data_IF_240953132919
#
_entry.id   IF_240953132919
#
_cell.length_a   1.000
_cell.length_b   1.000
_cell.length_c   1.000
_cell.angle_alpha   90.00
_cell.angle_beta   90.00
_cell.angle_gamma   90.00
#
_symmetry.space_group_name_H-M   'P 1'
#
loop_
_entity.id
_entity.type
_entity.pdbx_description
1 polymer ?
#
# COMPACT_ATOMS: atom_id res chain seq x y z
N UNK A 1 19.00 3.57 -33.80
CA UNK A 1 18.22 3.19 -33.41
C UNK A 1 18.20 3.36 -32.25
N UNK A 2 16.95 3.59 -31.31
CA UNK A 2 16.93 4.17 -29.61
C UNK A 2 16.17 2.77 -29.14
N UNK A 3 16.72 2.43 -28.70
CA UNK A 3 16.67 1.03 -27.42
C UNK A 3 16.67 1.66 -26.23
N UNK A 4 15.54 2.11 -25.25
CA UNK A 4 14.67 1.37 -24.54
C UNK A 4 14.98 1.61 -23.21
N UNK A 5 14.09 2.83 -22.74
CA UNK A 5 14.52 3.09 -21.08
C UNK A 5 13.25 1.72 -20.10
N UNK A 6 13.89 0.98 -19.97
CA UNK A 6 13.08 0.28 -18.75
C UNK A 6 12.58 0.87 -17.41
N UNK A 7 11.66 1.44 -18.10
CA UNK A 7 11.06 2.05 -16.71
C UNK A 7 10.85 1.44 -15.44
N UNK A 8 11.80 2.20 -14.13
CA UNK A 8 12.00 1.13 -12.92
C UNK A 8 10.49 1.19 -12.48
N UNK A 9 10.33 0.18 -11.91
CA UNK A 9 9.20 -0.08 -10.99
C UNK A 9 8.75 0.87 -10.39
N UNK A 10 7.93 1.61 -10.75
CA UNK A 10 7.19 3.03 -9.45
C UNK A 10 6.66 2.52 -8.48
N UNK A 11 7.37 2.80 -7.48
CA UNK A 11 7.61 2.77 -5.89
C UNK A 11 5.47 3.02 -5.86
N UNK A 12 4.70 2.12 -5.52
CA UNK A 12 3.73 2.59 -4.83
C UNK A 12 3.93 3.52 -3.53
N UNK A 13 3.26 4.87 -3.48
CA UNK A 13 3.36 5.49 -2.30
C UNK A 13 3.07 4.58 -1.09
N UNK A 14 3.62 5.07 -0.19
CA UNK A 14 3.11 3.76 1.47
C UNK A 14 2.28 4.60 1.69
N UNK A 15 1.02 3.45 1.51
CA UNK A 15 -0.06 2.79 2.17
C UNK A 15 -0.03 3.32 3.57
N UNK A 16 -0.92 4.33 4.24
CA UNK A 16 -1.05 4.19 5.81
C UNK A 16 -2.61 4.01 6.21
N UNK A 17 -2.16 3.34 7.69
CA UNK A 17 -3.39 2.63 8.49
C UNK A 17 -3.38 3.68 9.56
N UNK A 18 -4.71 4.14 9.92
CA UNK A 18 -4.58 4.47 11.64
C UNK A 18 -4.86 3.55 12.45
N UNK A 19 -4.25 3.53 13.44
CA UNK A 19 -4.09 2.58 14.71
C UNK A 19 -5.25 3.48 15.78
N UNK A 20 -6.38 2.39 15.59
CA UNK A 20 -7.73 3.01 16.49
C UNK A 20 -7.09 3.28 18.30
N UNK A 21 -6.18 1.63 18.26
CA UNK A 21 -6.12 1.50 19.61
C UNK A 21 -4.94 2.94 20.26
N UNK A 22 -4.21 3.46 19.73
CA UNK A 22 -2.98 3.89 19.83
C UNK A 22 -3.44 5.67 19.74
N UNK A 23 -4.75 5.34 18.69
CA UNK A 23 -5.68 6.71 18.98
C UNK A 23 -6.32 6.75 20.28
N UNK A 24 -7.20 6.26 21.00
CA UNK A 24 -8.11 6.38 21.77
C UNK A 24 -6.89 6.26 23.12
N UNK A 25 -5.57 5.49 23.11
CA UNK A 25 -4.24 6.15 24.12
C UNK A 25 -4.39 7.50 24.10
N UNK A 26 -4.29 8.02 22.88
CA UNK A 26 -3.83 9.36 22.82
C UNK A 26 -4.97 10.52 23.55
N UNK A 27 -6.02 10.52 22.63
CA UNK A 27 -7.12 10.86 23.05
C UNK A 27 -7.64 10.92 24.33
N UNK A 28 -7.19 9.67 25.17
CA UNK A 28 -7.49 9.58 26.89
C UNK A 28 -6.62 10.16 27.41
N UNK A 29 -5.35 10.91 27.24
CA UNK A 29 -4.46 11.40 27.43
C UNK A 29 -3.91 13.30 27.34
N UNK A 30 -5.34 13.14 26.57
CA UNK A 30 -5.37 14.28 25.66
C UNK A 30 -6.04 15.86 26.99
N UNK A 31 -4.98 16.66 27.49
CA UNK A 31 -5.70 17.70 28.29
C UNK A 31 -7.26 18.88 27.69
N UNK A 32 -7.97 18.40 27.43
CA UNK A 32 -9.25 19.40 26.94
C UNK A 32 -9.92 20.96 27.84
N UNK A 33 -8.59 20.68 28.15
CA UNK A 33 -9.17 22.40 29.35
C UNK A 33 -8.94 23.66 28.31
N UNK A 34 -8.08 23.59 27.95
CA UNK A 34 -8.07 24.74 26.52
C UNK A 34 -9.40 24.65 25.66
N UNK A 35 -9.90 23.68 25.38
CA UNK A 35 -11.19 23.55 24.39
C UNK A 35 -12.38 24.34 25.22
N UNK A 36 -12.70 23.80 26.72
CA UNK A 36 -13.88 24.46 27.91
C UNK A 36 -13.24 25.51 27.86
N UNK A 37 -12.45 26.03 28.19
CA UNK A 37 -11.75 27.37 28.88
C UNK A 37 -12.25 28.47 27.66
N UNK A 38 -12.38 28.05 26.57
CA UNK A 38 -12.66 29.18 25.47
C UNK A 38 -14.25 29.34 25.09
N UNK A 39 -14.69 30.60 25.00
CA UNK A 39 -16.04 31.32 25.35
C UNK A 39 -16.40 31.18 23.68
N UNK A 40 -15.24 31.22 22.73
CA UNK A 40 -15.84 31.64 21.47
C UNK A 40 -15.65 29.94 20.72
N UNK A 41 -17.18 29.92 20.55
CA UNK A 41 -17.28 28.47 19.71
C UNK A 41 -16.61 28.27 18.33
N UNK A 42 -16.19 29.13 17.91
CA UNK A 42 -15.18 29.25 15.95
C UNK A 42 -13.43 28.75 17.05
N UNK A 43 -13.46 29.43 18.20
CA UNK A 43 -11.76 29.14 18.17
C UNK A 43 -11.70 27.99 18.99
N UNK A 44 -12.94 27.52 19.80
CA UNK A 44 -12.70 26.12 20.54
C UNK A 44 -12.62 24.98 19.66
N UNK A 45 -13.75 25.62 18.62
CA UNK A 45 -13.50 24.22 17.49
C UNK A 45 -12.45 23.97 16.82
N UNK A 46 -11.94 25.34 16.24
CA UNK A 46 -10.30 25.16 15.83
C UNK A 46 -9.23 24.34 16.54
N UNK A 47 -9.28 24.74 18.03
CA UNK A 47 -8.19 24.16 18.77
C UNK A 47 -8.73 22.63 18.95
N UNK A 48 -10.18 22.11 18.98
CA UNK A 48 -10.43 20.83 18.90
C UNK A 48 -10.34 20.17 17.58
N UNK A 49 -10.13 20.57 16.86
CA UNK A 49 -9.69 20.24 15.27
C UNK A 49 -8.46 19.70 15.56
N UNK A 50 -7.68 21.03 15.28
CA UNK A 50 -5.94 20.99 15.42
C UNK A 50 -5.80 19.68 16.38
N UNK A 51 -6.02 20.17 17.49
CA UNK A 51 -5.85 18.11 18.77
C UNK A 51 -5.62 16.75 18.32
N UNK A 52 -7.05 17.10 17.45
CA UNK A 52 -7.81 15.83 17.12
C UNK A 52 -7.22 15.60 16.08
N UNK A 53 -6.80 16.68 15.00
CA UNK A 53 -6.06 16.01 13.91
C UNK A 53 -4.50 15.81 14.30
N UNK A 54 -3.56 16.44 14.91
CA UNK A 54 -2.29 15.79 15.40
C UNK A 54 -2.79 14.62 16.19
N UNK A 55 -3.78 13.78 17.09
CA UNK A 55 -3.63 12.90 17.63
C UNK A 55 -3.86 11.84 16.46
N UNK A 56 -4.76 11.92 15.54
CA UNK A 56 -5.10 10.98 14.07
C UNK A 56 -3.71 10.98 13.16
N UNK A 57 -2.89 12.30 13.34
CA UNK A 57 -1.69 11.78 12.28
C UNK A 57 0.00 11.04 13.42
N UNK A 58 -0.54 11.54 14.58
CA UNK A 58 0.22 10.38 15.45
C UNK A 58 -0.16 9.23 15.56
N UNK A 59 -1.57 8.73 15.87
CA UNK A 59 -1.85 7.27 15.12
C UNK A 59 -1.70 6.77 13.98
N UNK A 60 -1.33 7.26 12.95
CA UNK A 60 -0.71 7.05 11.36
C UNK A 60 0.04 5.87 11.78
N UNK A 61 0.18 4.56 11.10
CA UNK A 61 1.00 4.03 11.06
C UNK A 61 1.68 3.61 9.60
N UNK A 62 2.50 3.26 9.48
CA UNK A 62 2.50 2.89 7.45
C UNK A 62 1.94 1.35 7.31
N UNK A 63 1.67 0.86 6.46
CA UNK A 63 1.31 -0.85 5.76
C UNK A 63 2.41 -1.34 5.28
N UNK A 64 3.37 -1.35 5.96
CA UNK A 64 4.21 -2.63 5.06
C UNK A 64 3.80 -3.59 4.37
N UNK A 65 3.70 -3.31 3.40
CA UNK A 65 3.25 -4.41 2.33
C UNK A 65 3.77 -5.92 2.83
N UNK A 66 2.70 -6.95 3.11
CA UNK A 66 3.86 -7.80 3.25
C UNK A 66 3.56 -8.62 2.28
N UNK A 67 4.92 -9.13 1.53
CA UNK A 67 4.90 -10.17 0.20
C UNK A 67 4.20 -10.87 1.22
N UNK A 68 2.86 -11.77 0.74
CA UNK A 68 2.72 -12.63 1.06
C UNK A 68 3.74 -13.97 -0.01
N UNK A 69 5.11 -14.43 0.56
CA UNK A 69 5.64 -15.57 0.31
C UNK A 69 4.80 -16.60 -0.08
N UNK A 70 3.60 -17.06 -0.59
CA UNK A 70 2.97 -17.61 -0.98
C UNK A 70 3.80 -19.11 -1.80
N UNK A 71 3.79 -19.61 -0.18
CA UNK A 71 4.57 -21.22 -0.44
C UNK A 71 4.04 -22.10 -1.36
N UNK A 72 5.00 -21.92 -2.43
CA UNK A 72 4.46 -23.32 -3.72
C UNK A 72 3.66 -24.51 -3.02
N UNK A 73 2.76 -24.97 -3.68
CA UNK A 73 2.00 -26.49 -2.86
C UNK A 73 3.89 -27.47 -2.85
N UNK A 74 3.32 -28.51 -2.11
CA UNK A 74 4.85 -29.00 -2.13
C UNK A 74 5.15 -29.97 -3.34
N UNK A 75 4.58 -30.35 -4.30
CA UNK A 75 4.52 -30.74 -5.21
C UNK A 75 4.82 -29.80 -6.53
N UNK A 76 4.51 -28.71 -6.51
CA UNK A 76 4.99 -27.53 -7.63
C UNK A 76 6.71 -27.32 -7.42
N UNK A 77 7.68 -28.17 -8.19
CA UNK A 77 8.22 -28.24 -8.24
C UNK A 77 9.05 -26.88 -9.51
N UNK A 78 10.33 -26.84 -9.51
CA UNK A 78 10.77 -25.54 -10.02
C UNK A 78 10.90 -25.79 -11.40
N UNK A 79 10.78 -26.95 -12.18
CA UNK A 79 10.63 -27.21 -13.01
C UNK A 79 9.02 -26.78 -14.03
N UNK A 80 8.23 -27.28 -13.28
CA UNK A 80 7.16 -26.46 -13.35
C UNK A 80 7.23 -25.52 -13.65
N UNK A 81 7.66 -24.96 -12.42
CA UNK A 81 7.75 -23.23 -12.63
C UNK A 81 8.18 -22.71 -13.80
N UNK A 82 9.19 -23.47 -13.87
CA UNK A 82 10.07 -22.84 -15.45
C UNK A 82 8.80 -22.99 -16.70
N UNK A 83 8.30 -24.33 -16.95
CA UNK A 83 7.64 -24.43 -17.97
C UNK A 83 6.45 -23.64 -18.02
N UNK A 84 6.04 -23.66 -16.73
CA UNK A 84 4.46 -22.51 -16.64
C UNK A 84 4.62 -21.12 -17.17
N UNK A 85 6.32 -20.58 -16.80
CA UNK A 85 6.85 -19.13 -17.36
C UNK A 85 6.76 -19.63 -18.79
N UNK A 86 7.78 -20.29 -19.65
CA UNK A 86 7.97 -20.54 -20.75
C UNK A 86 6.12 -20.43 -21.71
N UNK A 87 5.49 -20.68 -20.86
CA UNK A 87 3.95 -21.53 -21.77
C UNK A 87 2.79 -20.14 -21.77
N UNK A 88 3.48 -19.17 -20.54
CA UNK A 88 2.87 -18.25 -20.32
C UNK A 88 3.35 -17.18 -21.00
N UNK A 89 4.71 -17.08 -21.53
CA UNK A 89 5.88 -16.07 -22.16
C UNK A 89 5.54 -16.46 -23.72
N UNK A 90 5.39 -17.96 -24.09
CA UNK A 90 4.64 -18.28 -25.73
C UNK A 90 3.44 -17.65 -25.97
N UNK A 91 2.58 -17.86 -24.93
CA UNK A 91 0.92 -17.07 -25.48
C UNK A 91 1.25 -15.71 -25.23
N UNK A 92 1.78 -15.04 -24.34
CA UNK A 92 1.77 -13.63 -24.80
C UNK A 92 2.46 -12.63 -26.06
N UNK A 93 3.88 -13.68 -26.11
CA UNK A 93 4.08 -13.86 -27.79
C UNK A 93 3.11 -13.92 -28.90
N UNK A 94 2.20 -15.15 -28.91
CA UNK A 94 1.51 -15.56 -30.18
C UNK A 94 0.36 -14.15 -29.82
N UNK A 95 -0.26 -13.59 -28.67
CA UNK A 95 -0.76 -12.89 -29.05
C UNK A 95 -0.88 -11.54 -29.79
N UNK A 96 0.58 -11.30 -29.46
CA UNK A 96 1.17 -10.04 -29.92
C UNK A 96 1.38 -10.41 -31.13
N UNK A 97 1.86 -11.30 -31.99
CA UNK A 97 2.11 -11.84 -32.93
C UNK A 97 1.31 -13.40 -33.50
N UNK A 98 0.26 -12.88 -34.08
CA UNK A 98 -0.37 -14.16 -34.58
C UNK A 98 -0.26 -15.15 -35.87
N UNK A 99 0.34 -14.22 -36.29
CA UNK A 99 0.74 -14.96 -37.57
C UNK A 99 2.75 -15.06 -37.63
N UNK A 100 3.00 -15.94 -35.90
CA UNK A 100 4.08 -16.20 -35.95
C UNK A 100 4.12 -17.92 -35.86
N UNK A 101 4.10 -18.63 -37.09
CA UNK A 101 4.01 -19.89 -37.21
C UNK A 101 4.77 -20.78 -36.23
N UNK A 102 5.93 -20.27 -36.06
CA UNK A 102 7.17 -20.79 -34.98
C UNK A 102 6.39 -21.17 -34.03
N UNK A 103 5.34 -20.23 -33.04
CA UNK A 103 5.43 -20.05 -31.60
C UNK A 103 3.72 -20.91 -31.64
N UNK A 104 3.19 -21.27 -32.97
CA UNK A 104 1.64 -22.07 -33.02
C UNK A 104 2.22 -23.37 -32.30
#
# INVERSE_FOLDING_TARGET
QMEGVEGLPQLTPPAYRIDYGALNLLLDNVDWTEVYCEENASIAFDIFHTILTNCIDKSKKQIIPRRSIKRLKPWINNYICIKIKTRNKLYKNLKKHPQNETLK
#
